data_IF_504891401772
#
_entry.id   IF_504891401772
#
_cell.length_a   1.000
_cell.length_b   1.000
_cell.length_c   1.000
_cell.angle_alpha   90.00
_cell.angle_beta   90.00
_cell.angle_gamma   90.00
#
_symmetry.space_group_name_H-M   'P 1'
#
loop_
_entity.id
_entity.type
_entity.pdbx_description
1 polymer ?
#
# COMPACT_ATOMS: atom_id res chain seq x y z
N UNK A 1 8.94 -20.51 12.49
CA UNK A 1 8.11 -18.81 12.60
C UNK A 1 8.36 -17.59 13.02
N UNK A 2 9.49 -17.99 13.96
CA UNK A 2 10.53 -16.89 14.29
C UNK A 2 11.53 -16.27 13.33
N UNK A 3 12.24 -17.71 12.78
CA UNK A 3 13.46 -17.36 11.76
C UNK A 3 12.67 -16.38 10.80
N UNK A 4 11.83 -16.69 10.32
CA UNK A 4 11.64 -16.26 8.85
C UNK A 4 11.13 -14.55 8.69
N UNK A 5 10.55 -14.05 10.30
CA UNK A 5 10.46 -13.03 10.57
C UNK A 5 11.28 -12.19 10.79
N UNK A 6 12.74 -12.94 11.58
CA UNK A 6 13.77 -12.19 11.55
C UNK A 6 14.33 -12.11 10.33
N UNK A 7 14.48 -13.05 9.30
CA UNK A 7 15.39 -12.53 8.26
C UNK A 7 14.87 -12.06 7.70
N UNK A 8 12.84 -11.69 7.51
CA UNK A 8 12.67 -10.51 6.41
C UNK A 8 12.96 -9.37 7.12
N UNK A 9 13.40 -9.22 8.69
CA UNK A 9 13.07 -7.75 9.39
C UNK A 9 15.46 -7.16 9.10
N UNK A 10 15.51 -8.11 8.65
CA UNK A 10 17.08 -8.62 8.52
C UNK A 10 17.51 -7.63 6.95
N UNK A 11 17.00 -8.23 6.30
CA UNK A 11 16.80 -7.91 4.71
C UNK A 11 16.13 -6.78 4.62
N UNK A 12 14.56 -6.45 4.86
CA UNK A 12 13.58 -5.87 4.79
C UNK A 12 13.98 -4.49 4.98
N UNK A 13 14.71 -3.94 6.68
CA UNK A 13 15.12 -2.86 7.05
C UNK A 13 16.13 -1.88 5.71
N UNK A 14 17.61 -2.82 5.99
CA UNK A 14 18.22 -2.08 4.99
C UNK A 14 17.81 -2.22 3.30
N UNK A 15 17.18 -2.34 3.11
CA UNK A 15 16.61 -2.12 1.25
C UNK A 15 15.66 -0.65 1.80
N UNK A 16 14.40 -0.93 2.72
CA UNK A 16 13.63 0.47 3.19
C UNK A 16 14.66 1.33 3.37
N UNK A 17 15.98 0.97 4.69
CA UNK A 17 16.68 2.47 4.54
C UNK A 17 17.18 3.27 3.37
N UNK A 18 17.97 2.02 2.81
CA UNK A 18 18.45 2.18 1.28
C UNK A 18 17.36 2.95 0.22
N UNK A 19 16.74 2.36 0.01
CA UNK A 19 15.36 3.21 -0.77
C UNK A 19 14.63 4.85 -0.43
N UNK A 20 14.99 4.84 1.11
CA UNK A 20 14.62 5.93 1.63
C UNK A 20 15.57 7.14 1.40
N UNK A 21 17.30 6.56 1.91
CA UNK A 21 18.37 7.50 1.24
C UNK A 21 18.79 8.14 0.04
N UNK A 22 18.55 6.76 -0.96
CA UNK A 22 18.64 7.08 -2.07
C UNK A 22 17.58 8.04 -2.85
N UNK A 23 16.37 7.72 -2.31
CA UNK A 23 15.08 8.56 -2.89
C UNK A 23 14.67 8.13 -4.13
N UNK A 24 13.92 9.14 -4.95
CA UNK A 24 13.60 9.57 -6.60
C UNK A 24 12.87 8.31 -6.97
N UNK A 25 13.62 7.02 -7.83
CA UNK A 25 12.75 5.62 -8.49
C UNK A 25 13.56 4.62 -7.47
N UNK A 26 13.93 4.70 -6.80
CA UNK A 26 14.28 3.90 -5.91
C UNK A 26 13.26 3.68 -4.41
N UNK A 27 12.93 4.44 -4.14
CA UNK A 27 11.28 4.57 -3.29
C UNK A 27 10.53 4.43 -4.35
N UNK A 28 10.32 5.14 -5.60
CA UNK A 28 8.71 4.36 -6.86
C UNK A 28 9.45 2.86 -6.55
N UNK A 29 10.14 2.91 -6.91
CA UNK A 29 10.17 0.81 -7.23
C UNK A 29 9.55 -0.14 -5.99
N UNK A 30 10.49 0.37 -4.72
CA UNK A 30 9.92 0.12 -3.69
C UNK A 30 8.89 -0.05 -3.01
N UNK A 31 7.86 1.14 -3.43
CA UNK A 31 6.95 1.39 -2.93
C UNK A 31 5.68 0.40 -4.35
N UNK A 32 5.83 0.75 -5.30
CA UNK A 32 5.46 -0.41 -6.56
C UNK A 32 5.30 -2.05 -5.87
N UNK A 33 7.26 -2.05 -5.65
CA UNK A 33 6.86 -3.57 -5.50
C UNK A 33 5.84 -3.61 -3.97
N UNK A 34 5.81 -3.68 -3.15
CA UNK A 34 5.52 -3.72 -1.92
C UNK A 34 4.25 -2.95 -1.81
N UNK A 35 3.40 -2.31 -3.17
CA UNK A 35 2.22 -2.24 -3.25
C UNK A 35 1.39 -3.72 -3.82
N UNK A 36 2.17 -4.12 -4.95
CA UNK A 36 1.83 -5.44 -5.26
C UNK A 36 1.71 -6.51 -4.74
N UNK A 37 2.97 -6.82 -3.39
CA UNK A 37 2.81 -7.56 -2.84
C UNK A 37 1.85 -7.60 -1.87
N UNK A 38 1.48 -6.19 -0.82
CA UNK A 38 0.77 -6.29 0.11
C UNK A 38 -1.06 -6.37 -0.80
N UNK A 39 -0.93 -5.72 -1.88
CA UNK A 39 -2.44 -6.10 -2.17
C UNK A 39 -2.78 -7.45 -2.73
N UNK A 40 -1.67 -8.56 -3.06
CA UNK A 40 -1.78 -9.96 -2.95
C UNK A 40 -2.29 -10.67 -2.09
N UNK A 41 -1.30 -10.30 -1.06
CA UNK A 41 -1.88 -11.00 0.08
C UNK A 41 -3.28 -10.58 0.41
N UNK A 42 -3.23 -9.37 0.62
CA UNK A 42 -4.82 -8.43 0.82
C UNK A 42 -5.55 -9.20 0.33
N UNK A 43 -5.89 -9.61 -1.14
CA UNK A 43 -6.88 -9.90 -2.48
C UNK A 43 -6.91 -11.66 -1.89
N UNK A 44 -5.86 -12.00 -1.31
CA UNK A 44 -5.61 -13.71 -0.92
C UNK A 44 -6.36 -13.95 0.38
N UNK A 45 -6.53 -13.64 0.98
CA UNK A 45 -6.58 -13.39 2.89
C UNK A 45 -8.65 -12.95 2.65
N UNK A 46 -9.26 -12.17 1.51
CA UNK A 46 -10.06 -11.30 1.11
C UNK A 46 -10.60 -12.61 -0.32
N UNK A 47 -10.35 -13.37 -0.69
CA UNK A 47 -10.78 -14.10 -1.74
C UNK A 47 -12.45 -14.39 -1.34
N UNK A 48 -12.76 -15.26 -0.49
CA UNK A 48 -14.35 -15.68 -0.63
C UNK A 48 -15.04 -14.08 -0.89
N UNK A 49 -14.68 -12.73 -0.71
CA UNK A 49 -15.47 -11.78 -1.51
C UNK A 49 -15.52 -11.07 -2.78
N UNK A 50 -14.50 -12.25 -3.49
CA UNK A 50 -14.24 -11.99 -4.75
C UNK A 50 -13.81 -10.12 -5.34
N UNK A 51 -12.97 -9.95 -4.56
CA UNK A 51 -12.95 -8.72 -4.92
C UNK A 51 -12.12 -8.67 -6.77
N UNK A 52 -12.68 -7.32 -7.26
CA UNK A 52 -11.83 -6.96 -8.40
C UNK A 52 -10.30 -6.87 -8.27
N UNK A 53 -10.00 -8.04 -8.96
CA UNK A 53 -8.42 -7.72 -8.85
C UNK A 53 -7.80 -6.15 -9.83
N UNK A 54 -8.36 -6.69 -11.65
CA UNK A 54 -8.04 -6.21 -12.34
C UNK A 54 -8.11 -4.43 -11.53
N UNK A 55 -9.39 -4.31 -11.23
CA UNK A 55 -9.74 -2.60 -11.21
C UNK A 55 -9.07 -2.27 -9.92
N UNK A 56 -8.79 -3.23 -8.35
CA UNK A 56 -7.77 -2.48 -7.92
C UNK A 56 -6.66 -2.94 -7.73
N UNK A 57 -5.69 -3.89 -8.58
CA UNK A 57 -4.20 -3.35 -9.18
C UNK A 57 -4.04 -2.12 -9.65
N UNK A 58 -5.00 -1.78 -11.01
CA UNK A 58 -4.83 -0.72 -11.44
C UNK A 58 -4.70 0.38 -10.87
N UNK A 59 -5.68 0.49 -10.34
CA UNK A 59 -5.84 1.66 -9.20
C UNK A 59 -4.82 1.90 -8.01
N UNK A 60 -4.52 1.27 -7.54
CA UNK A 60 -3.34 0.71 -6.61
C UNK A 60 -2.08 1.66 -7.56
N UNK A 61 -1.61 0.84 -8.23
CA UNK A 61 -0.64 1.42 -9.06
C UNK A 61 -0.75 2.84 -9.70
N UNK A 62 -1.88 3.27 -10.38
CA UNK A 62 -2.08 4.77 -10.59
C UNK A 62 -1.90 5.79 -8.92
N UNK A 63 -2.51 5.17 -8.11
CA UNK A 63 -2.16 6.19 -6.41
C UNK A 63 -0.85 6.02 -6.59
N UNK A 64 -0.07 5.42 -6.36
CA UNK A 64 1.13 5.40 -5.98
C UNK A 64 2.05 6.04 -6.80
N UNK A 65 1.99 5.73 -8.14
CA UNK A 65 2.62 6.56 -9.25
C UNK A 65 2.24 7.39 -9.37
N UNK A 66 0.86 7.85 -9.22
CA UNK A 66 0.31 9.42 -9.16
C UNK A 66 0.77 10.45 -8.44
N UNK A 67 1.28 9.60 -7.00
CA UNK A 67 1.49 10.39 -6.03
C UNK A 67 3.00 10.57 -6.28
N UNK A 68 4.17 9.80 -6.94
CA UNK A 68 5.21 10.31 -7.19
C UNK A 68 5.72 11.36 -8.24
N UNK A 69 4.77 11.26 -9.26
CA UNK A 69 4.99 12.04 -10.61
C UNK A 69 4.07 13.52 -10.51
N UNK A 70 2.84 13.78 -9.89
CA UNK A 70 1.89 14.63 -9.42
C UNK A 70 1.53 15.11 -8.31
N UNK A 71 2.19 14.59 -7.04
CA UNK A 71 2.24 14.76 -5.86
C UNK A 71 0.64 13.89 -5.00
N UNK A 72 -0.07 15.39 -4.30
CA UNK A 72 -1.24 15.13 -3.52
C UNK A 72 -2.51 14.64 -4.39
N UNK A 73 -2.58 15.96 -5.72
CA UNK A 73 -3.11 15.71 -6.57
C UNK A 73 -3.37 14.37 -7.46
N UNK A 74 -2.19 13.78 -7.97
CA UNK A 74 -1.88 12.40 -8.14
C UNK A 74 -2.77 11.38 -7.84
N UNK A 75 -2.24 11.34 -6.23
CA UNK A 75 -2.93 10.28 -5.18
C UNK A 75 -4.39 10.31 -5.40
N UNK A 76 -5.09 11.42 -5.26
CA UNK A 76 -6.51 11.91 -5.63
C UNK A 76 -7.16 11.44 -6.74
N UNK A 77 -6.61 11.82 -7.83
CA UNK A 77 -6.55 11.14 -9.02
C UNK A 77 -6.75 9.81 -9.27
N UNK A 78 -5.53 8.88 -8.49
CA UNK A 78 -5.67 7.83 -8.70
C UNK A 78 -6.79 7.06 -7.67
N UNK A 79 -7.38 7.71 -6.32
CA UNK A 79 -8.28 7.24 -5.34
C UNK A 79 -9.55 7.61 -6.41
N UNK A 80 -9.84 8.64 -7.20
CA UNK A 80 -11.10 8.77 -8.22
C UNK A 80 -10.85 7.75 -9.33
N UNK A 81 -10.00 7.40 -10.22
CA UNK A 81 -10.25 6.48 -10.75
C UNK A 81 -10.48 4.96 -10.49
N UNK A 82 -10.29 5.10 -9.46
CA UNK A 82 -10.20 3.81 -8.29
C UNK A 82 -12.23 3.69 -8.33
N UNK A 83 -12.82 4.61 -7.76
CA UNK A 83 -14.12 4.94 -7.66
C UNK A 83 -14.92 4.74 -9.31
N UNK A 84 -14.26 5.50 -10.41
CA UNK A 84 -15.06 5.41 -11.81
C UNK A 84 -14.72 4.15 -12.24
N UNK A 85 -13.58 3.65 -11.74
CA UNK A 85 -13.55 2.00 -12.83
C UNK A 85 -14.02 1.15 -12.38
N UNK A 86 -14.31 0.99 -10.85
CA UNK A 86 -15.03 -0.20 -9.76
C UNK A 86 -16.73 0.41 -10.37
N UNK A 87 -17.52 1.36 -10.40
CA UNK A 87 -18.51 1.53 -11.02
C UNK A 87 -18.51 1.35 -12.45
N UNK A 88 -18.00 2.11 -13.49
CA UNK A 88 -18.04 1.48 -14.52
C UNK A 88 -18.37 -0.03 -14.83
N UNK A 89 -16.87 -0.82 -13.86
CA UNK A 89 -16.71 -2.42 -14.61
C UNK A 89 -18.35 -3.28 -13.90
N UNK A 90 -19.08 -2.59 -12.71
CA UNK A 90 -19.74 -3.17 -12.06
C UNK A 90 -21.25 -3.21 -12.99
N UNK A 91 -21.21 -2.19 -14.07
CA UNK A 91 -22.20 -1.93 -14.78
C UNK A 91 -21.99 -3.23 -16.12
N UNK A 92 -20.97 -3.75 -16.12
CA UNK A 92 -21.19 -5.06 -17.06
C UNK A 92 -20.45 -6.42 -16.45
N UNK A 93 -20.83 -5.97 -14.96
CA UNK A 93 -20.72 -7.49 -14.25
C UNK A 93 -22.13 -7.83 -13.39
N UNK A 94 -22.23 -9.42 -12.85
CA UNK A 94 -23.13 -9.71 -12.56
C UNK A 94 -23.91 -8.87 -11.24
N UNK A 95 -24.70 -8.12 -11.48
CA UNK A 95 -25.54 -7.04 -10.49
C UNK A 95 -25.89 -8.14 -9.04
N UNK A 96 -25.33 -8.40 -7.86
CA UNK A 96 -25.69 -9.63 -7.40
C UNK A 96 -25.89 -8.92 -5.91
N UNK A 97 -26.34 -9.99 -4.96
CA UNK A 97 -26.03 -9.80 -3.54
C UNK A 97 -24.51 -9.37 -3.28
N UNK A 98 -23.56 -10.01 -3.51
CA UNK A 98 -21.83 -9.84 -3.36
C UNK A 98 -21.46 -8.47 -3.66
N UNK A 99 -22.40 -7.69 -4.83
CA UNK A 99 -21.51 -6.62 -5.58
C UNK A 99 -20.59 -6.07 -4.51
N UNK A 100 -21.64 -5.18 -3.09
CA UNK A 100 -21.41 -4.27 -2.47
C UNK A 100 -20.13 -4.61 -1.43
N UNK A 101 -19.61 -6.06 -0.90
CA UNK A 101 -19.11 -6.65 -0.47
C UNK A 101 -17.88 -6.71 -1.23
N UNK A 102 -17.74 -7.08 -2.95
CA UNK A 102 -16.74 -6.95 -3.90
C UNK A 102 -16.03 -5.50 -4.05
N UNK A 103 -16.69 -4.88 -3.86
CA UNK A 103 -16.30 -3.20 -3.97
C UNK A 103 -15.73 -2.49 -2.72
N UNK A 104 -16.54 -2.96 -1.92
CA UNK A 104 -16.01 -2.49 -0.37
C UNK A 104 -13.98 -2.83 -0.36
N UNK A 105 -14.06 -4.55 -0.43
CA UNK A 105 -13.09 -4.96 -0.48
C UNK A 105 -12.19 -4.42 -1.41
N UNK A 106 -12.56 -4.41 -2.94
CA UNK A 106 -11.75 -3.33 -3.90
C UNK A 106 -10.84 -2.13 -3.64
N UNK A 107 -11.98 -1.45 -2.72
CA UNK A 107 -11.44 -0.11 -2.54
C UNK A 107 -10.85 -0.17 -0.97
N UNK A 108 -11.21 -0.62 -0.15
CA UNK A 108 -10.63 -0.55 0.81
C UNK A 108 -8.59 -1.47 0.85
N UNK A 109 -9.03 -2.38 0.03
CA UNK A 109 -7.79 -2.79 -0.32
C UNK A 109 -6.74 -1.62 -0.79
N UNK A 110 -7.04 -0.91 -2.05
CA UNK A 110 -6.29 0.07 -2.36
C UNK A 110 -6.19 1.40 -1.40
N UNK A 111 -7.07 2.07 -0.19
CA UNK A 111 -7.51 2.63 0.34
C UNK A 111 -5.88 2.04 1.41
N UNK A 112 -5.95 1.10 1.91
CA UNK A 112 -5.07 0.57 3.12
C UNK A 112 -3.38 0.49 2.47
N UNK A 113 -3.54 -0.22 1.53
CA UNK A 113 -2.54 -0.29 0.98
C UNK A 113 -1.50 0.79 0.05
N UNK A 114 -2.34 0.92 -0.70
CA UNK A 114 -1.62 1.67 -1.82
C UNK A 114 -1.70 3.14 -1.44
N UNK A 115 -2.54 3.82 -1.01
CA UNK A 115 -2.43 4.75 -0.21
C UNK A 115 -1.64 5.01 0.79
N UNK A 116 -1.41 3.81 1.93
CA UNK A 116 -0.26 4.03 2.51
C UNK A 116 1.39 4.29 2.12
N UNK A 117 1.70 3.34 1.30
CA UNK A 117 2.91 3.55 0.23
C UNK A 117 2.71 5.05 -0.13
N UNK A 118 1.86 5.31 -1.01
CA UNK A 118 1.89 6.44 -1.66
C UNK A 118 1.87 8.00 -0.96
N UNK A 119 1.76 7.90 0.75
CA UNK A 119 1.70 8.79 1.54
C UNK A 119 3.51 8.46 2.01
N UNK A 120 3.76 7.93 1.85
CA UNK A 120 5.38 7.21 2.70
C UNK A 120 6.28 8.44 1.37
N UNK A 121 5.45 8.37 0.38
CA UNK A 121 6.47 8.82 -1.00
C UNK A 121 6.35 10.39 -0.77
N UNK A 122 5.02 10.54 -1.00
CA UNK A 122 4.25 12.65 -0.66
C UNK A 122 5.31 12.96 0.76
N UNK A 123 5.47 12.21 1.82
CA UNK A 123 6.28 12.17 3.21
C UNK A 123 7.85 12.41 3.09
N UNK A 124 8.02 11.73 1.97
CA UNK A 124 9.85 11.94 1.09
C UNK A 124 9.90 13.01 0.77
N UNK A 125 9.33 13.35 0.19
CA UNK A 125 9.27 14.47 -0.79
C UNK A 125 9.26 16.27 -0.30
N UNK A 126 8.93 16.11 1.34
CA UNK A 126 8.81 17.81 2.01
C UNK A 126 9.88 17.87 2.28
N UNK A 127 10.37 18.94 2.74
CA UNK A 127 11.14 19.68 3.75
C UNK A 127 11.68 18.41 4.67
N UNK A 128 12.53 18.19 4.65
CA UNK A 128 13.25 17.23 5.21
C UNK A 128 12.67 15.82 5.99
N UNK A 129 12.22 15.68 4.40
CA UNK A 129 11.13 14.32 4.12
C UNK A 129 11.95 13.18 4.61
N UNK A 130 13.43 12.69 4.42
CA UNK A 130 14.00 11.99 4.43
C UNK A 130 14.22 11.35 6.12
N UNK A 131 14.17 12.28 6.79
CA UNK A 131 14.21 12.53 7.92
C UNK A 131 13.09 12.03 8.75
N UNK A 132 11.78 12.25 7.72
CA UNK A 132 10.54 12.28 8.58
C UNK A 132 10.12 10.79 8.20
N UNK A 133 10.54 10.13 6.93
CA UNK A 133 10.23 8.57 6.84
C UNK A 133 11.10 8.03 7.83
N UNK A 134 11.87 8.56 7.50
CA UNK A 134 13.12 7.14 8.55
C UNK A 134 12.55 7.20 9.85
N UNK A 135 11.73 8.23 10.65
CA UNK A 135 10.88 8.47 12.21
C UNK A 135 10.53 7.94 11.62
N UNK A 136 8.88 7.91 10.96
CA UNK A 136 7.76 6.78 10.90
C UNK A 136 8.06 4.78 10.77
N UNK A 137 8.98 4.97 9.83
CA UNK A 137 9.69 3.64 9.80
C UNK A 137 10.15 3.13 11.40
N UNK A 138 10.95 3.87 11.62
CA UNK A 138 11.54 3.62 13.25
C UNK A 138 10.65 3.41 14.32
N UNK A 139 9.50 4.29 14.42
CA UNK A 139 8.21 4.34 15.07
C UNK A 139 7.40 2.73 14.84
N UNK A 140 7.31 3.29 13.36
CA UNK A 140 6.51 1.55 13.15
C UNK A 140 7.29 0.25 14.17
N UNK A 141 8.64 0.29 13.28
CA UNK A 141 9.37 -1.15 13.94
C UNK A 141 9.03 -1.23 15.52
N UNK A 142 9.42 0.24 16.02
CA UNK A 142 9.42 0.05 17.51
C UNK A 142 8.02 -0.32 18.24
N UNK A 143 6.98 -0.03 17.72
CA UNK A 143 5.42 -0.21 17.82
C UNK A 143 5.53 -1.63 18.02
N UNK A 144 5.34 -2.24 17.15
CA UNK A 144 5.79 -3.54 16.32
C UNK A 144 6.39 -4.46 17.37
N UNK A 145 7.10 -4.18 17.80
CA UNK A 145 8.73 -4.64 18.59
C UNK A 145 8.05 -4.66 20.09
N UNK A 146 8.14 -3.88 20.86
CA UNK A 146 7.04 -3.28 21.81
C UNK A 146 5.40 -4.19 21.63
N UNK A 147 4.79 -4.10 21.05
CA UNK A 147 3.25 -4.78 21.13
C UNK A 147 3.80 -6.46 20.84
N UNK A 148 4.75 -6.61 19.97
CA UNK A 148 4.87 -8.35 20.78
C UNK A 148 5.46 -8.37 21.82
N UNK A 149 6.20 -8.12 22.24
CA UNK A 149 6.81 -8.51 23.76
C UNK A 149 5.57 -8.38 24.89
N UNK A 150 4.71 -7.11 24.94
CA UNK A 150 3.64 -6.90 25.87
C UNK A 150 2.95 -8.22 25.89
N UNK A 151 2.41 -8.61 24.36
CA UNK A 151 1.49 -9.45 23.78
C UNK A 151 2.02 -11.21 24.11
N UNK A 152 3.45 -11.06 24.67
CA UNK A 152 3.83 -12.05 25.22
C UNK A 152 3.83 -12.61 26.55
N UNK A 153 3.64 -11.59 27.21
CA UNK A 153 3.91 -11.82 28.83
C UNK A 153 2.50 -11.64 29.69
#
# INVERSE_FOLDING_TARGET
MLRSRILVAVVGIPIGLAAIILGGYFILGLAVILTVLGMHEYYTLLRPYKPNLLVGYLAALAVVVGAYFLGLPGLLAGLAALVILSFFWSLFGELGAHLVGRMAVTHFGTLWVAAGFAYIILLRDLNHGMGLTILVLACTILNDTFAYFVGRA
#
